data_IF_546949478193
#
_entry.id   IF_546949478193
#
_cell.length_a   1.000
_cell.length_b   1.000
_cell.length_c   1.000
_cell.angle_alpha   90.00
_cell.angle_beta   90.00
_cell.angle_gamma   90.00
#
_symmetry.space_group_name_H-M   'P 1'
#
loop_
_entity.id
_entity.type
_entity.pdbx_description
1 polymer ?
#
# COMPACT_ATOMS: atom_id res chain seq x y z
N UNK A 1 -6.25 -14.71 -9.03
CA UNK A 1 -7.06 -13.81 -8.62
C UNK A 1 -7.79 -14.85 -7.28
N UNK A 2 -7.82 -14.43 -6.21
CA UNK A 2 -8.04 -15.19 -5.37
C UNK A 2 -9.44 -14.65 -4.61
N UNK A 3 -10.60 -15.45 -4.54
CA UNK A 3 -11.84 -15.11 -3.72
C UNK A 3 -11.81 -14.73 -2.37
N UNK A 4 -12.26 -13.48 -1.80
CA UNK A 4 -12.12 -13.20 -0.59
C UNK A 4 -12.16 -14.15 0.75
N UNK A 5 -13.11 -14.93 0.37
CA UNK A 5 -13.50 -16.20 1.24
C UNK A 5 -12.02 -17.39 1.61
N UNK A 6 -11.21 -17.56 0.42
CA UNK A 6 -10.11 -18.49 0.10
C UNK A 6 -9.31 -17.82 0.60
N UNK A 7 -9.13 -16.51 0.90
CA UNK A 7 -7.61 -15.98 1.49
C UNK A 7 -7.16 -16.32 2.26
N UNK A 8 -7.76 -16.82 3.07
CA UNK A 8 -7.13 -17.13 4.38
C UNK A 8 -6.25 -18.85 3.84
N UNK A 9 -6.17 -19.65 3.26
CA UNK A 9 -5.76 -20.88 2.62
C UNK A 9 -4.73 -20.08 2.02
N UNK A 10 -4.05 -19.07 1.65
CA UNK A 10 -3.04 -18.90 0.91
C UNK A 10 -1.99 -18.10 2.04
N UNK A 11 -2.26 -17.39 3.51
CA UNK A 11 -1.61 -16.73 4.52
C UNK A 11 -0.68 -17.88 5.06
N UNK A 12 0.61 -17.18 5.13
CA UNK A 12 1.51 -17.55 6.46
C UNK A 12 1.12 -18.03 7.38
N UNK A 13 1.45 -19.02 7.86
CA UNK A 13 1.25 -19.23 9.51
C UNK A 13 1.39 -17.95 10.42
N UNK A 14 2.46 -17.14 10.18
CA UNK A 14 2.74 -16.00 11.19
C UNK A 14 3.50 -14.54 10.27
N UNK A 15 3.34 -13.62 10.34
CA UNK A 15 3.91 -12.50 10.03
C UNK A 15 3.02 -11.70 9.46
N UNK A 16 3.22 -10.74 8.34
CA UNK A 16 2.33 -9.37 7.95
C UNK A 16 2.29 -9.61 6.46
N UNK A 17 0.62 -9.38 5.82
CA UNK A 17 0.67 -9.76 4.62
C UNK A 17 -0.38 -8.51 3.85
N UNK A 18 0.05 -8.23 3.02
CA UNK A 18 -0.54 -6.87 2.24
C UNK A 18 -1.34 -7.43 1.11
N UNK A 19 -2.79 -7.08 1.02
CA UNK A 19 -3.60 -7.39 0.41
C UNK A 19 -3.58 -5.87 -0.83
N UNK A 20 -3.80 -6.08 -2.20
CA UNK A 20 -4.87 -5.57 -3.40
C UNK A 20 -5.58 -5.84 -3.38
N UNK A 21 -7.07 -4.80 -3.14
CA UNK A 21 -7.96 -5.00 -3.62
C UNK A 21 -8.93 -4.27 -4.42
N UNK A 22 -9.94 -4.80 -5.43
CA UNK A 22 -10.77 -4.29 -6.69
C UNK A 22 -12.22 -4.69 -6.18
N UNK A 23 -12.99 -3.94 -6.34
CA UNK A 23 -14.46 -4.27 -5.73
C UNK A 23 -14.45 -5.67 -5.34
N UNK A 24 -14.23 -5.74 -4.13
CA UNK A 24 -14.23 -6.99 -3.53
C UNK A 24 -13.50 -8.25 -4.01
N UNK A 25 -12.65 -8.26 -5.10
CA UNK A 25 -12.17 -8.90 -5.20
C UNK A 25 -10.26 -8.81 -4.98
N UNK A 26 -9.62 -9.93 -4.49
CA UNK A 26 -7.85 -9.78 -4.11
C UNK A 26 -7.44 -10.00 -5.49
N UNK A 27 -6.52 -8.87 -5.96
CA UNK A 27 -5.95 -8.62 -6.98
C UNK A 27 -4.68 -9.50 -6.47
N UNK A 28 -3.80 -8.81 -5.71
CA UNK A 28 -2.32 -9.43 -5.48
C UNK A 28 -2.35 -9.71 -3.79
N UNK A 29 -1.57 -10.48 -3.10
CA UNK A 29 -1.24 -11.43 -1.97
C UNK A 29 0.49 -11.25 -1.93
N UNK A 30 1.12 -10.24 -0.81
CA UNK A 30 2.41 -10.35 -0.64
C UNK A 30 2.72 -10.58 0.79
N UNK A 31 3.79 -11.20 1.02
CA UNK A 31 4.85 -10.73 2.28
C UNK A 31 4.71 -9.75 2.63
N UNK A 32 4.86 -9.17 3.85
CA UNK A 32 5.64 -7.57 4.15
C UNK A 32 6.89 -7.97 5.12
N UNK A 33 7.79 -7.45 4.66
CA UNK A 33 9.03 -7.91 5.26
C UNK A 33 9.38 -6.81 6.62
N UNK A 34 9.91 -7.67 7.67
CA UNK A 34 9.97 -7.00 8.86
C UNK A 34 10.43 -5.54 8.29
N UNK A 35 11.75 -4.64 7.66
CA UNK A 35 11.95 -3.95 7.47
C UNK A 35 11.16 -2.40 6.61
N UNK A 36 9.43 -3.21 6.19
CA UNK A 36 9.02 -2.31 5.44
C UNK A 36 7.79 -2.13 6.42
N UNK A 37 7.52 -0.90 6.32
CA UNK A 37 6.90 -0.31 6.42
C UNK A 37 5.70 0.42 6.07
N UNK A 38 4.24 -0.07 5.92
CA UNK A 38 2.91 -0.17 4.99
C UNK A 38 2.20 1.10 5.75
N UNK A 39 2.63 2.29 4.79
CA UNK A 39 1.56 3.48 4.98
C UNK A 39 0.84 4.29 3.89
N UNK A 40 -0.12 5.13 4.22
CA UNK A 40 -1.16 5.58 3.05
C UNK A 40 -0.06 6.69 2.22
N UNK A 41 -0.60 6.76 0.99
CA UNK A 41 0.35 8.31 0.55
C UNK A 41 0.25 9.92 1.49
N UNK A 42 -0.64 10.16 1.49
CA UNK A 42 -1.34 10.75 2.91
C UNK A 42 -0.14 10.52 4.12
N UNK A 43 0.24 9.58 4.47
CA UNK A 43 1.15 9.84 5.56
C UNK A 43 2.92 9.58 5.17
N UNK A 44 2.89 9.36 4.27
CA UNK A 44 4.17 9.95 3.62
C UNK A 44 4.37 11.15 3.31
N UNK A 45 3.42 12.05 2.70
CA UNK A 45 3.40 13.32 2.70
C UNK A 45 3.32 13.99 3.73
N UNK A 46 2.86 13.68 4.38
CA UNK A 46 3.02 14.13 6.30
C UNK A 46 4.03 14.06 6.91
N UNK A 47 4.41 13.07 6.97
CA UNK A 47 5.96 12.88 7.34
C UNK A 47 7.20 14.16 6.42
N UNK A 48 7.35 13.84 4.90
CA UNK A 48 8.06 14.51 4.38
C UNK A 48 8.09 16.56 4.93
N UNK A 49 6.19 16.99 5.00
CA UNK A 49 6.10 18.30 5.77
C UNK A 49 6.91 18.06 6.98
N UNK A 50 6.62 17.56 7.89
CA UNK A 50 7.25 17.27 8.96
C UNK A 50 8.83 17.06 9.18
N UNK A 51 9.60 16.91 8.11
CA UNK A 51 11.04 16.63 7.43
C UNK A 51 11.39 18.57 6.89
N UNK A 52 10.52 18.93 6.27
CA UNK A 52 10.60 20.18 6.33
C UNK A 52 10.58 20.37 4.91
N UNK A 53 10.34 19.67 3.97
CA UNK A 53 10.06 19.36 2.41
C UNK A 53 8.42 20.06 2.64
N UNK A 54 8.29 20.50 1.02
CA UNK A 54 7.20 21.18 0.52
C UNK A 54 6.60 20.17 -0.65
N UNK A 55 5.75 19.55 -0.71
CA UNK A 55 5.30 18.63 -1.69
C UNK A 55 4.56 19.51 -2.88
N UNK A 56 4.92 20.01 -4.15
CA UNK A 56 5.15 20.62 -5.38
C UNK A 56 4.52 19.33 -6.08
N UNK A 57 2.91 20.06 -6.50
CA UNK A 57 2.14 19.39 -7.92
C UNK A 57 2.93 19.48 -9.38
N UNK A 58 3.57 18.77 -9.72
CA UNK A 58 4.19 19.49 -10.91
C UNK A 58 2.81 19.74 -12.37
N UNK A 59 3.10 21.00 -12.01
CA UNK A 59 2.06 22.06 -13.00
C UNK A 59 2.33 21.02 -14.87
N UNK A 60 1.49 20.74 -15.19
CA UNK A 60 1.22 19.95 -16.34
C UNK A 60 2.30 21.42 -17.20
N UNK A 61 2.60 20.90 -18.50
CA UNK A 61 2.98 22.15 -19.34
C UNK A 61 1.55 22.50 -19.98
N UNK A 62 1.62 24.01 -19.67
CA UNK A 62 0.11 24.34 -20.62
C UNK A 62 0.62 23.90 -21.86
N UNK A 63 -0.57 23.47 -21.96
CA UNK A 63 -0.91 22.54 -23.51
C UNK A 63 -1.45 24.42 -24.44
#
# INVERSE_FOLDING_TARGET
MINKSEAADHLPDNGRILFTCNNGKILSVRNVHEDEHVSSLKSLIELAEKAGYMIVKKSDPAV
#
